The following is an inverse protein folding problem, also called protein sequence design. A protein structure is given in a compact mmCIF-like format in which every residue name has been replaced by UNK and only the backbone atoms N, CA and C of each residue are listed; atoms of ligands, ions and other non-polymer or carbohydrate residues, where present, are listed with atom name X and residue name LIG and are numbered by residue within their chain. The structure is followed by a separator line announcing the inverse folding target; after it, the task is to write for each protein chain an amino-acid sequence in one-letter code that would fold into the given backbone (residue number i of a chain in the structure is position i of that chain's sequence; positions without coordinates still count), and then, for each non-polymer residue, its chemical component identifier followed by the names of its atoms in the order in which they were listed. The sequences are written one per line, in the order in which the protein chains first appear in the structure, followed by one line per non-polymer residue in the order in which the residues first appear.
data_IF_454200319350
#
_entry.id   IF_454200319350
#
_cell.length_a   1.000
_cell.length_b   1.000
_cell.length_c   1.000
_cell.angle_alpha   90.00
_cell.angle_beta   90.00
_cell.angle_gamma   90.00
#
_symmetry.space_group_name_H-M   'P 1'
#
loop_
_entity.id
_entity.type
_entity.pdbx_description
1 polymer ?
#
# COMPACT_ATOMS: atom_id res chain seq x y z
N UNK A 1 -7.23 7.02 -25.46
CA UNK A 1 -7.23 5.83 -25.37
C UNK A 1 -6.14 5.59 -24.67
N UNK A 2 -5.96 4.61 -23.88
CA UNK A 2 -4.30 4.54 -22.93
C UNK A 2 -3.87 3.26 -23.11
N UNK A 3 -2.81 3.40 -23.79
CA UNK A 3 -2.02 1.91 -24.27
C UNK A 3 -1.00 1.79 -23.31
N UNK A 4 -1.28 1.01 -22.24
CA UNK A 4 -0.60 -0.07 -21.19
C UNK A 4 0.77 -0.66 -21.59
N UNK A 5 1.54 -0.38 -21.03
CA UNK A 5 2.93 -1.05 -21.21
C UNK A 5 3.09 -1.78 -20.19
N UNK A 6 4.28 -2.74 -19.81
CA UNK A 6 4.45 -3.28 -18.78
C UNK A 6 4.62 -1.97 -16.74
N UNK A 7 5.15 -0.94 -17.54
CA UNK A 7 5.12 0.27 -16.45
C UNK A 7 3.71 0.45 -16.04
N UNK A 8 3.03 0.44 -16.98
CA UNK A 8 1.95 0.90 -16.73
C UNK A 8 0.75 -0.22 -15.87
N UNK A 9 1.13 -1.57 -16.52
CA UNK A 9 0.48 -2.94 -15.60
C UNK A 9 0.66 -2.80 -13.98
N UNK A 10 2.45 -2.49 -13.91
CA UNK A 10 2.93 -2.39 -12.71
C UNK A 10 2.25 -1.18 -11.67
N UNK A 11 1.97 -0.21 -12.39
CA UNK A 11 1.26 0.98 -11.64
C UNK A 11 -0.03 0.56 -11.64
N UNK A 12 -0.88 -0.41 -11.85
CA UNK A 12 -2.87 0.04 -11.80
C UNK A 12 -2.97 -0.57 -10.39
N UNK A 13 -2.16 -0.51 -9.79
CA UNK A 13 -2.41 -1.26 -8.12
C UNK A 13 -3.19 0.19 -7.33
N UNK A 14 -2.41 1.60 -7.90
CA UNK A 14 -2.80 2.75 -6.92
C UNK A 14 -2.66 4.17 -8.23
N UNK A 15 -3.61 4.92 -7.49
CA UNK A 15 -3.41 6.10 -8.35
C UNK A 15 -3.91 7.38 -7.22
N UNK A 16 -2.25 7.70 -6.89
CA UNK A 16 -1.38 8.88 -6.27
C UNK A 16 -1.63 9.95 -6.86
N UNK A 17 -2.40 11.57 -6.00
CA UNK A 17 -2.13 12.57 -6.71
C UNK A 17 -1.28 13.13 -6.01
N UNK A 18 -0.37 13.62 -6.57
CA UNK A 18 0.64 14.56 -5.84
C UNK A 18 0.42 15.56 -5.43
N UNK A 19 -0.19 16.43 -6.02
CA UNK A 19 -1.05 17.53 -5.29
C UNK A 19 -1.36 17.22 -4.05
N UNK A 20 -2.51 16.80 -3.91
CA UNK A 20 -3.00 16.31 -2.59
C UNK A 20 -2.42 15.18 -1.63
N UNK A 21 -1.64 14.64 -1.88
CA UNK A 21 -1.31 13.31 -1.01
C UNK A 21 -2.44 12.13 -1.05
N UNK A 22 -3.39 12.37 -1.43
CA UNK A 22 -4.77 11.17 -1.56
C UNK A 22 -4.30 10.32 -2.81
N UNK A 23 -4.17 8.95 -2.00
CA UNK A 23 -4.01 7.33 -2.40
C UNK A 23 -5.52 6.84 -2.73
N UNK A 24 -5.97 6.69 -3.97
CA UNK A 24 -6.85 5.50 -4.78
C UNK A 24 -6.29 3.94 -4.75
N UNK A 25 -7.17 2.68 -3.79
CA UNK A 25 -6.51 1.90 -4.44
C UNK A 25 -7.74 1.30 -5.64
N UNK A 26 -7.03 0.59 -6.78
CA UNK A 26 -7.67 -0.07 -7.71
C UNK A 26 -8.40 -1.43 -7.04
N UNK A 27 -9.25 -1.64 -6.52
CA UNK A 27 -9.37 -2.82 -5.46
C UNK A 27 -9.78 -4.05 -6.77
N UNK A 28 -10.32 -3.72 -7.96
CA UNK A 28 -10.37 -4.89 -8.90
C UNK A 28 -8.65 -5.70 -9.18
N UNK A 29 -7.79 -4.99 -9.23
CA UNK A 29 -6.83 -5.31 -9.58
C UNK A 29 -5.89 -5.67 -8.19
N UNK A 30 -6.19 -5.08 -7.41
CA UNK A 30 -5.65 -5.56 -6.28
C UNK A 30 -6.08 -6.84 -5.57
N UNK A 31 -7.44 -7.37 -5.94
CA UNK A 31 -7.64 -8.56 -5.91
C UNK A 31 -7.54 -9.46 -6.46
N UNK A 32 -6.30 -9.37 -7.55
CA UNK A 32 -5.77 -10.23 -8.18
C UNK A 32 -4.65 -10.96 -7.77
N UNK A 33 -3.96 -10.31 -6.95
CA UNK A 33 -3.03 -10.48 -6.45
C UNK A 33 -3.04 -10.97 -4.39
N UNK A 34 -2.78 -12.30 -4.42
CA UNK A 34 -3.11 -12.97 -3.14
C UNK A 34 -2.41 -11.76 -2.11
N UNK A 35 -1.48 -12.07 -2.20
CA UNK A 35 -0.71 -11.21 -0.98
C UNK A 35 -1.45 -10.16 -0.51
N UNK A 36 -2.19 -8.83 -1.24
CA UNK A 36 -2.39 -8.21 -1.40
C UNK A 36 -4.07 -8.36 -0.70
N UNK A 37 -5.07 -9.16 -1.36
CA UNK A 37 -6.24 -9.71 -0.79
C UNK A 37 -6.20 -10.03 0.51
N UNK A 38 -5.00 -10.76 1.01
CA UNK A 38 -5.15 -10.61 2.29
C UNK A 38 -5.18 -9.93 3.41
N UNK A 39 -4.63 -8.91 2.95
CA UNK A 39 -5.05 -7.71 3.81
C UNK A 39 -6.08 -7.04 4.44
N UNK A 40 -6.61 -7.62 2.74
CA UNK A 40 -8.05 -6.46 2.99
C UNK A 40 -9.35 -7.21 3.41
N UNK A 41 -9.21 -8.74 4.42
CA UNK A 41 -9.46 -9.43 5.49
C UNK A 41 -10.44 -8.33 6.49
N UNK A 42 -11.63 -9.07 6.47
CA UNK A 42 -12.65 -7.96 7.56
C UNK A 42 -12.27 -8.55 8.77
N UNK A 43 -12.03 -9.74 9.39
CA UNK A 43 -11.04 -9.66 11.11
C UNK A 43 -10.27 -9.09 10.99
N UNK A 44 -9.35 -9.20 10.15
CA UNK A 44 -8.21 -8.12 10.31
C UNK A 44 -7.83 -6.84 10.24
N UNK A 45 -9.39 -6.09 9.66
CA UNK A 45 -9.04 -4.89 9.82
C UNK A 45 -9.95 -4.18 10.70
N UNK A 46 -10.30 -4.82 11.10
CA UNK A 46 -11.58 -4.48 12.85
C UNK A 46 -10.95 -3.89 13.36
N UNK A 47 -11.13 -2.55 14.00
CA UNK A 47 -10.63 -1.75 15.30
C UNK A 47 -11.88 -1.01 15.49
N UNK A 48 -11.59 -0.38 16.94
CA UNK A 48 -12.56 0.48 17.39
C UNK A 48 -13.30 1.43 16.17
N UNK A 49 -13.13 1.84 15.75
CA UNK A 49 -13.29 3.01 14.43
C UNK A 49 -13.59 2.59 13.25
N UNK A 50 -13.62 0.98 13.14
CA UNK A 50 -14.14 0.40 11.90
C UNK A 50 -14.89 -1.28 12.55
N UNK A 51 -15.71 -1.46 13.43
CA UNK A 51 -15.78 -2.57 14.19
C UNK A 51 -16.23 -3.90 13.40
N UNK A 52 -16.41 -3.81 12.20
CA UNK A 52 -16.95 -4.55 11.29
C UNK A 52 -15.74 -5.06 10.44
N UNK A 53 -14.70 -4.17 10.47
CA UNK A 53 -13.18 -4.26 9.23
C UNK A 53 -14.11 -4.32 7.67
N UNK A 54 -15.16 -3.35 7.57
CA UNK A 54 -15.98 -2.74 6.43
C UNK A 54 -14.96 -1.53 5.20
N UNK A 55 -14.29 -1.07 6.13
CA UNK A 55 -13.63 0.44 5.90
C UNK A 55 -12.44 -0.50 5.33
N UNK A 56 -12.09 -1.10 5.69
CA UNK A 56 -10.53 -1.84 5.67
C UNK A 56 -9.40 -0.42 5.80
N UNK A 57 -9.40 -0.18 6.92
CA UNK A 57 -8.72 0.97 7.52
C UNK A 57 -7.45 0.72 7.79
N UNK A 58 -7.02 -0.84 8.39
CA UNK A 58 -5.64 -0.91 8.67
C UNK A 58 -4.73 -1.28 7.07
N UNK A 59 -5.59 -1.70 6.33
CA UNK A 59 -5.73 -2.02 4.73
C UNK A 59 -4.64 -0.78 4.03
N UNK A 60 -5.99 0.19 4.04
CA UNK A 60 -5.73 1.54 3.40
C UNK A 60 -4.39 2.22 3.85
N UNK A 61 -3.41 2.35 5.42
CA UNK A 61 -2.64 2.49 5.91
C UNK A 61 -1.39 1.80 5.00
N UNK A 62 -1.47 0.40 5.13
CA UNK A 62 -0.54 -0.49 4.76
C UNK A 62 -0.26 -0.48 3.29
N UNK A 63 -1.25 -0.06 2.17
CA UNK A 63 -0.71 0.76 0.94
C UNK A 63 -0.47 1.43 0.88
N UNK A 64 -0.68 2.43 1.64
CA UNK A 64 -0.14 3.69 1.47
C UNK A 64 1.35 3.36 1.85
N UNK A 65 1.45 2.83 2.50
CA UNK A 65 3.11 2.50 2.71
C UNK A 65 4.03 1.62 1.76
N UNK A 66 3.16 1.12 0.95
CA UNK A 66 3.29 0.07 0.08
C UNK A 66 3.78 1.15 -1.10
N UNK A 67 2.80 2.11 -1.16
CA UNK A 67 2.92 2.90 -2.49
C UNK A 67 4.23 3.64 -2.07
N UNK A 68 4.23 4.97 -1.00
CA UNK A 68 5.25 5.84 -0.34
C UNK A 68 7.02 4.98 -0.66
N UNK A 69 6.87 3.38 0.00
CA UNK A 69 7.96 3.14 0.51
C UNK A 69 8.54 2.52 -1.06
N UNK A 70 8.22 1.97 -1.72
CA UNK A 70 8.33 1.10 -2.62
C UNK A 70 8.25 1.39 -4.12
N UNK A 71 7.18 2.39 -4.56
CA UNK A 71 6.76 2.39 -5.43
C UNK A 71 7.61 3.80 -6.29
N UNK A 72 8.25 3.57 -7.85
CA UNK A 72 9.07 4.15 -8.45
C UNK A 72 8.74 5.55 -8.31
N UNK A 73 7.28 5.78 -8.66
CA UNK A 73 7.30 7.23 -8.27
C UNK A 73 6.37 8.26 -7.01
N UNK A 74 6.72 7.15 -6.09
CA UNK A 74 6.66 7.96 -4.39
C UNK A 74 7.56 9.69 -4.79
N UNK A 75 6.70 10.40 -3.72
CA UNK A 75 7.08 11.32 -3.46
C UNK A 75 8.68 11.38 -2.59
N UNK A 76 8.74 10.05 -1.77
CA UNK A 76 10.30 9.96 -1.18
C UNK A 76 10.79 8.65 -2.14
N UNK A 77 10.56 8.81 -3.41
CA UNK A 77 11.75 8.03 -4.08
C UNK A 77 13.21 8.12 -4.54
N UNK A 78 13.37 9.06 -4.00
CA UNK A 78 15.29 9.53 -4.15
C UNK A 78 15.59 9.60 -2.79
N UNK A 79 14.64 9.41 -1.88
CA UNK A 79 14.99 9.39 -0.31
C UNK A 79 16.26 7.89 -0.23
N UNK A 80 17.14 8.38 0.46
CA UNK A 80 18.02 7.17 1.29
C UNK A 80 17.29 5.80 1.98
N UNK A 81 17.43 4.50 1.38
CA UNK A 81 16.50 4.11 2.13
C UNK A 81 15.91 4.00 3.45
N UNK A 82 16.46 4.33 4.66
CA UNK A 82 16.42 4.42 5.96
C UNK A 82 15.24 5.82 5.92
N UNK A 83 15.82 6.70 5.83
CA UNK A 83 14.72 8.06 6.09
C UNK A 83 13.30 7.68 4.84
N UNK A 84 13.48 7.09 3.64
CA UNK A 84 12.29 6.49 3.08
C UNK A 84 11.44 5.93 3.62
N UNK A 85 11.99 4.38 4.08
CA UNK A 85 11.21 3.70 5.49
C UNK A 85 10.73 4.75 6.32
N UNK A 86 11.38 5.45 7.18
CA UNK A 86 10.82 6.10 8.63
C UNK A 86 10.01 7.12 7.92
N UNK A 87 10.21 7.62 6.68
CA UNK A 87 8.66 9.25 6.21
C UNK A 87 7.52 8.20 5.97
N UNK A 88 7.77 6.84 4.99
CA UNK A 88 6.45 6.39 4.68
C UNK A 88 5.27 5.62 5.66
N UNK A 89 6.30 5.23 6.66
CA UNK A 89 5.73 4.69 8.09
C UNK A 89 5.16 6.35 8.85
N UNK A 90 5.62 6.92 8.82
CA UNK A 90 5.19 8.62 9.79
C UNK A 90 3.57 8.93 8.88
N UNK A 91 3.96 8.77 7.55
CA UNK A 91 2.98 9.32 6.62
C UNK A 91 1.92 8.22 6.29
N UNK A 92 2.26 7.06 6.79
CA UNK A 92 0.50 5.76 6.76
C UNK A 92 0.46 6.03 7.95
N UNK A 93 0.61 6.58 9.01
CA UNK A 93 0.27 6.22 10.34
C UNK A 93 0.74 4.72 10.68
N UNK A 94 1.37 4.50 10.16
CA UNK A 94 1.93 2.78 10.96
C UNK A 94 2.69 3.10 12.22
N UNK A 95 2.75 2.11 12.92
CA UNK A 95 3.88 1.74 13.88
C UNK A 95 4.99 0.58 13.37
N UNK A 96 6.07 0.50 13.81
CA UNK A 96 7.26 -0.48 13.57
C UNK A 96 6.56 -2.09 14.01
N UNK A 97 5.82 -1.68 14.87
CA UNK A 97 5.17 -3.80 15.31
C UNK A 97 4.12 -3.70 14.36
N UNK A 98 2.91 -2.99 13.26
CA UNK A 98 2.47 -3.05 11.90
C UNK A 98 3.66 -3.88 10.99
N UNK A 99 4.62 -2.74 10.75
CA UNK A 99 5.70 -3.46 9.64
C UNK A 99 6.21 -4.26 9.65
N UNK A 100 5.67 -5.33 11.05
CA UNK A 100 6.58 -6.13 10.96
C UNK A 100 5.52 -7.62 11.15
N UNK A 101 3.99 -7.17 10.71
CA UNK A 101 3.70 -8.58 10.15
C UNK A 101 3.85 -8.97 9.17
N UNK A 102 3.10 -10.17 9.30
CA UNK A 102 4.12 -11.74 8.09
C UNK A 102 3.15 -11.09 6.91
N UNK A 103 1.52 -10.65 7.40
CA UNK A 103 1.03 -10.84 5.76
C UNK A 103 1.62 -9.33 5.18
N UNK A 104 1.83 -8.27 5.95
CA UNK A 104 1.79 -7.31 5.42
C UNK A 104 3.31 -7.43 5.01
N UNK A 105 4.63 -7.88 4.99
CA UNK A 105 5.44 -8.20 4.78
C UNK A 105 5.77 -9.17 3.46
N UNK A 106 4.99 -9.78 3.59
CA UNK A 106 4.58 -10.67 2.18
C UNK A 106 4.11 -9.87 1.22
N UNK A 107 3.20 -8.84 1.33
CA UNK A 107 2.62 -8.12 0.49
C UNK A 107 3.33 -7.08 0.02
N UNK A 108 4.64 -6.25 0.68
CA UNK A 108 5.74 -6.16 0.60
C UNK A 108 6.29 -6.40 -0.41
N UNK A 109 7.04 -7.65 -0.24
CA UNK A 109 7.99 -8.43 -0.99
C UNK A 109 6.81 -8.73 -2.76
N UNK A 110 5.82 -9.03 -2.35
CA UNK A 110 5.11 -9.09 -3.73
C UNK A 110 5.08 -8.40 -4.30
N UNK A 111 4.80 -6.78 -3.73
CA UNK A 111 4.98 -5.73 -5.00
C UNK A 111 6.26 -5.50 -5.39
N UNK A 112 7.59 -5.78 -4.77
CA UNK A 112 8.46 -5.51 -5.24
C UNK A 112 8.92 -6.20 -6.33
N UNK A 113 8.12 -7.36 -6.03
CA UNK A 113 8.52 -8.74 -7.76
C UNK A 113 7.60 -8.26 -8.51
N UNK A 114 6.30 -7.23 -8.97
CA UNK A 114 5.84 -7.10 -9.78
C UNK A 114 6.71 -5.87 -10.57
#
# INVERSE_FOLDING_TARGET
MFNANVNDYMNNFFLYDSATGQLELNTPEILLVKEFEALLDAERNKCKQDPKGIYKLRAFREFRYIYLAIHWNSPYADYFAKDRHEEALKDAEMTEEEFEDPLFRAACRKFKEL
#
